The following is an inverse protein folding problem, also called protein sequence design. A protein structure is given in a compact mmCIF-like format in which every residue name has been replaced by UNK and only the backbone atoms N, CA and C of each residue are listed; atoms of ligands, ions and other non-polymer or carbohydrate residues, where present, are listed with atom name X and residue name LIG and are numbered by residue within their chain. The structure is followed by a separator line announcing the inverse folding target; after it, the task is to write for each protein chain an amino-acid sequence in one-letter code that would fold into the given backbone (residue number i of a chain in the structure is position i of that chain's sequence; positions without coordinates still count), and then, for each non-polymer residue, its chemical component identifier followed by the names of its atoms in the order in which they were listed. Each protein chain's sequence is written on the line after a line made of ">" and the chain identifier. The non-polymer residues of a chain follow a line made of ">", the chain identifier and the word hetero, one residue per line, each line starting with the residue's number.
data_IF_476520075241
#
_entry.id   IF_476520075241
#
_cell.length_a   1.000
_cell.length_b   1.000
_cell.length_c   1.000
_cell.angle_alpha   90.00
_cell.angle_beta   90.00
_cell.angle_gamma   90.00
#
_symmetry.space_group_name_H-M   'P 1'
#
loop_
_entity.id
_entity.type
_entity.pdbx_description
1 polymer ?
#
# COMPACT_ATOMS: atom_id res chain seq x y z
N UNK A 1 -20.95 13.92 5.37
CA UNK A 1 -20.41 13.32 6.85
C UNK A 1 -20.22 11.69 6.50
N UNK A 2 -19.83 11.34 5.18
CA UNK A 2 -19.94 9.96 4.33
C UNK A 2 -18.84 8.78 4.29
N UNK A 3 -17.61 9.42 4.09
CA UNK A 3 -16.02 8.97 4.54
C UNK A 3 -15.86 8.54 5.12
N UNK A 4 -16.45 8.81 6.47
CA UNK A 4 -15.63 7.90 7.67
C UNK A 4 -16.69 7.14 8.07
N UNK A 5 -17.41 6.19 7.46
CA UNK A 5 -18.21 5.38 8.25
C UNK A 5 -17.42 4.03 7.90
N UNK A 6 -17.51 3.27 9.40
CA UNK A 6 -17.08 1.92 9.55
C UNK A 6 -17.63 0.80 8.49
N UNK A 7 -16.78 -0.21 8.04
CA UNK A 7 -17.12 -1.23 7.07
C UNK A 7 -16.83 -2.36 8.17
N UNK A 8 -17.53 -3.23 7.78
CA UNK A 8 -17.42 -4.91 8.43
C UNK A 8 -17.31 -5.80 7.39
N UNK A 9 -17.16 -6.71 8.01
CA UNK A 9 -17.18 -8.38 7.27
C UNK A 9 -16.20 -8.03 5.64
N UNK A 10 -16.83 -8.50 4.69
CA UNK A 10 -15.70 -8.48 3.64
C UNK A 10 -15.03 -7.06 3.33
N UNK A 11 -16.15 -5.88 3.86
CA UNK A 11 -16.07 -4.45 2.93
C UNK A 11 -15.97 -4.02 2.15
N UNK A 12 -16.99 -4.83 1.12
CA UNK A 12 -17.33 -4.26 -0.18
C UNK A 12 -18.11 -3.07 -0.33
N UNK A 13 -17.91 -2.31 -1.31
CA UNK A 13 -18.31 -1.03 -1.57
C UNK A 13 -18.30 0.11 -0.25
N UNK A 14 -16.93 -0.06 0.14
CA UNK A 14 -16.63 0.90 0.84
C UNK A 14 -16.05 2.02 0.80
N UNK A 15 -16.36 3.13 0.64
CA UNK A 15 -16.49 4.32 -0.40
C UNK A 15 -14.99 4.83 0.78
N UNK A 16 -15.00 5.22 1.62
CA UNK A 16 -14.22 5.76 2.69
C UNK A 16 -13.03 5.18 2.12
N UNK A 17 -12.86 3.87 2.31
CA UNK A 17 -11.61 3.37 2.05
C UNK A 17 -11.12 3.68 0.20
N UNK A 18 -11.88 3.55 -0.39
CA UNK A 18 -11.49 4.06 -1.99
C UNK A 18 -10.98 4.97 -2.24
N UNK A 19 -12.11 6.61 -1.18
CA UNK A 19 -11.53 7.79 -1.34
C UNK A 19 -10.33 8.34 -0.66
N UNK A 20 -9.95 7.53 0.13
CA UNK A 20 -8.55 7.76 1.38
C UNK A 20 -7.50 7.23 0.17
N UNK A 21 -7.64 5.94 -0.61
CA UNK A 21 -6.68 5.98 -1.81
C UNK A 21 -6.36 6.80 -2.79
N UNK A 22 -7.37 7.09 -3.51
CA UNK A 22 -7.81 8.77 -4.60
C UNK A 22 -7.01 9.60 -3.82
N UNK A 23 -7.37 9.93 -2.51
CA UNK A 23 -6.59 11.32 -2.32
C UNK A 23 -4.87 11.05 -1.88
N UNK A 24 -4.31 9.66 -1.40
CA UNK A 24 -2.95 9.11 -1.23
C UNK A 24 -2.20 9.71 -2.92
N UNK A 25 -3.10 9.01 -4.02
CA UNK A 25 -2.49 8.61 -5.12
C UNK A 25 -2.43 10.27 -5.70
N UNK A 26 -3.28 11.03 -5.35
CA UNK A 26 -3.13 12.16 -5.92
C UNK A 26 -2.37 13.14 -5.22
N UNK A 27 -1.86 13.07 -3.98
CA UNK A 27 -1.15 13.98 -2.76
C UNK A 27 0.03 13.49 -3.31
N UNK A 28 0.58 12.01 -3.54
CA UNK A 28 1.70 11.47 -3.86
C UNK A 28 2.25 11.65 -5.53
N UNK A 29 1.34 11.93 -6.15
CA UNK A 29 1.69 11.77 -8.21
C UNK A 29 1.59 10.37 -8.84
N UNK A 30 0.89 9.56 -7.40
CA UNK A 30 0.66 8.22 -8.63
C UNK A 30 -0.69 7.95 -9.03
N UNK A 31 -0.85 6.98 -10.02
CA UNK A 31 -1.88 6.76 -10.51
C UNK A 31 -2.88 5.95 -9.54
N UNK A 32 -2.43 5.13 -8.94
CA UNK A 32 -3.29 4.69 -7.64
C UNK A 32 -2.21 4.21 -6.39
N UNK A 33 -2.94 4.47 -5.32
CA UNK A 33 -2.43 4.01 -4.08
C UNK A 33 -3.29 3.04 -3.48
N UNK A 34 -2.42 1.95 -2.16
CA UNK A 34 -2.87 0.99 -1.43
C UNK A 34 -2.70 1.53 0.24
N UNK A 35 -4.04 1.99 0.52
CA UNK A 35 -3.72 2.29 2.00
C UNK A 35 -4.59 1.85 3.02
N UNK A 36 -4.01 1.19 3.63
CA UNK A 36 -4.79 -0.49 4.48
C UNK A 36 -4.62 -0.78 6.13
N UNK A 37 -5.40 -0.20 6.57
CA UNK A 37 -5.09 -0.99 8.17
C UNK A 37 -4.44 -2.69 8.01
N UNK A 38 -4.91 -3.11 7.22
CA UNK A 38 -4.10 -4.54 6.54
C UNK A 38 -2.78 -4.32 6.80
N UNK A 39 -2.34 -3.55 6.29
CA UNK A 39 -0.24 -2.80 6.30
C UNK A 39 -0.37 -2.17 7.76
N UNK A 40 0.50 -3.39 8.51
CA UNK A 40 0.67 -3.02 9.83
C UNK A 40 1.89 -2.38 10.25
N UNK A 41 2.80 -2.12 8.67
CA UNK A 41 4.38 -1.08 9.65
C UNK A 41 4.50 -0.66 8.20
N UNK A 42 5.71 -0.22 8.17
CA UNK A 42 6.39 0.50 6.91
C UNK A 42 7.67 -0.77 6.17
N UNK A 43 7.67 -1.90 7.31
CA UNK A 43 8.77 -2.67 6.35
C UNK A 43 7.74 -3.52 5.98
N UNK A 44 6.28 -4.12 6.52
CA UNK A 44 5.12 -4.55 5.70
C UNK A 44 4.87 -4.20 4.34
N UNK A 45 4.95 -2.79 4.44
CA UNK A 45 4.43 -2.26 2.73
C UNK A 45 5.74 -2.26 2.00
N UNK A 46 6.52 -2.33 2.27
CA UNK A 46 8.16 -2.48 1.38
C UNK A 46 8.10 -3.94 1.21
N UNK A 47 8.07 -4.78 1.84
CA UNK A 47 8.01 -6.46 1.48
C UNK A 47 6.81 -6.73 0.84
N UNK A 48 5.51 -6.13 0.65
CA UNK A 48 4.24 -6.30 0.20
C UNK A 48 4.51 -5.97 -1.25
N UNK A 49 5.37 -4.98 -1.26
CA UNK A 49 5.55 -3.82 -2.60
C UNK A 49 6.52 -5.20 -3.44
N UNK A 50 7.84 -5.69 -3.08
CA UNK A 50 9.05 -6.25 -3.53
C UNK A 50 8.44 -7.77 -3.62
N UNK A 51 7.65 -8.26 -2.54
CA UNK A 51 6.64 -9.88 -2.98
C UNK A 51 6.10 -9.73 -3.92
N UNK A 52 5.17 -8.71 -4.12
CA UNK A 52 4.18 -8.49 -4.83
C UNK A 52 4.35 -8.07 -6.49
N UNK A 53 5.59 -7.99 -6.85
CA UNK A 53 6.45 -7.24 -8.22
C UNK A 53 7.62 -8.53 -8.62
N UNK A 54 8.31 -8.83 -7.48
CA UNK A 54 9.27 -10.01 -8.75
C UNK A 54 8.41 -10.76 -8.52
N UNK A 55 9.52 -11.76 -9.20
CA UNK A 55 9.29 -13.46 -9.42
C UNK A 55 10.27 -14.35 -9.35
N UNK A 56 9.93 -15.59 -9.33
CA UNK A 56 11.53 -16.90 -9.17
C UNK A 56 12.70 -16.35 -10.48
N UNK A 57 13.91 -15.85 -10.44
CA UNK A 57 14.55 -15.49 -11.53
C UNK A 57 14.59 -13.68 -11.17
N UNK A 58 13.85 -13.00 -10.77
CA UNK A 58 14.45 -12.11 -10.83
C UNK A 58 15.30 -11.33 -9.75
N UNK A 59 16.27 -9.81 -10.05
CA UNK A 59 16.92 -9.60 -9.51
C UNK A 59 16.56 -7.89 -8.98
N UNK A 60 16.63 -7.67 -7.41
CA UNK A 60 15.99 -6.59 -7.08
C UNK A 60 18.24 -5.99 -6.37
N UNK A 61 18.09 -4.73 -7.28
CA UNK A 61 19.07 -3.68 -7.27
C UNK A 61 18.71 -2.53 -5.98
N UNK A 62 19.49 -2.56 -4.87
CA UNK A 62 19.82 -1.37 -4.04
C UNK A 62 20.91 -0.23 -4.38
N UNK A 63 20.19 0.55 -5.13
CA UNK A 63 20.95 1.64 -6.18
C UNK A 63 21.69 2.70 -4.63
N UNK A 64 21.00 2.60 -3.74
CA UNK A 64 21.30 3.45 -2.37
C UNK A 64 22.36 2.63 -1.69
N UNK A 65 23.03 2.11 -1.39
CA UNK A 65 23.79 0.88 -0.36
C UNK A 65 23.10 -0.23 -0.10
N UNK A 66 23.32 -0.79 1.04
CA UNK A 66 22.69 -1.46 2.17
C UNK A 66 21.48 -0.86 2.60
N UNK A 67 20.17 -1.96 2.43
CA UNK A 67 19.09 -1.01 2.96
C UNK A 67 18.95 -1.25 4.70
N UNK A 68 18.23 -0.76 5.65
CA UNK A 68 17.76 -0.98 6.86
C UNK A 68 17.63 -2.30 7.26
N UNK A 69 18.23 -2.48 8.37
CA UNK A 69 18.72 -3.96 9.13
C UNK A 69 17.09 -4.50 9.46
N UNK A 70 15.80 -4.46 9.22
CA UNK A 70 14.72 -4.90 9.60
C UNK A 70 14.21 -6.35 9.34
#
# INVERSE_FOLDING_TARGET
>A
THHFTSSTGYGYGDLGRKTLERVFARAFGGEAALVRQQIVSGTHAINLCLSGLLRPGDQLIFATGLPYDT
#
